data_IF_749712450629
#
_entry.id   IF_749712450629
#
_cell.length_a   1.000
_cell.length_b   1.000
_cell.length_c   1.000
_cell.angle_alpha   90.00
_cell.angle_beta   90.00
_cell.angle_gamma   90.00
#
_symmetry.space_group_name_H-M   'P 1'
#
loop_
_entity.id
_entity.type
_entity.pdbx_description
1 polymer ?
#
# COMPACT_ATOMS: atom_id res chain seq x y z
N UNK A 1 9.70 -31.95 -40.32
CA UNK A 1 10.60 -31.12 -39.75
C UNK A 1 9.73 -30.17 -39.01
N UNK A 2 10.02 -30.21 -37.40
CA UNK A 2 10.38 -29.21 -36.31
C UNK A 2 10.83 -28.27 -36.31
N UNK A 3 10.07 -26.84 -36.32
CA UNK A 3 10.79 -25.64 -36.40
C UNK A 3 11.26 -25.35 -35.05
N UNK A 4 12.07 -24.95 -34.06
CA UNK A 4 12.01 -24.37 -32.85
C UNK A 4 12.63 -22.99 -32.87
N UNK A 5 12.01 -22.42 -31.44
CA UNK A 5 12.31 -21.26 -31.70
C UNK A 5 13.58 -20.39 -30.62
N UNK A 6 14.17 -20.04 -30.85
CA UNK A 6 16.14 -20.01 -30.06
C UNK A 6 15.74 -18.61 -28.71
N UNK A 7 14.50 -18.41 -28.71
CA UNK A 7 14.27 -17.43 -27.49
C UNK A 7 13.56 -18.75 -26.39
N UNK A 8 13.07 -18.97 -26.98
CA UNK A 8 11.55 -19.63 -25.90
C UNK A 8 11.44 -21.51 -26.40
N UNK A 9 12.62 -22.17 -26.66
CA UNK A 9 12.21 -23.09 -27.16
C UNK A 9 11.09 -24.06 -27.55
N UNK A 10 10.14 -22.80 -27.90
CA UNK A 10 8.76 -23.52 -28.56
C UNK A 10 8.86 -24.24 -30.19
N UNK A 11 8.26 -25.68 -30.18
CA UNK A 11 8.15 -25.72 -31.48
C UNK A 11 6.98 -25.44 -32.22
N UNK A 12 7.01 -25.06 -33.58
CA UNK A 12 6.88 -24.54 -34.88
C UNK A 12 6.41 -26.16 -35.73
N UNK A 13 5.40 -25.67 -36.19
CA UNK A 13 4.98 -26.68 -37.30
C UNK A 13 5.40 -26.13 -39.06
N UNK A 14 5.91 -25.18 -39.38
CA UNK A 14 6.14 -24.38 -40.09
C UNK A 14 7.49 -23.14 -39.67
N UNK A 15 8.39 -23.20 -40.61
CA UNK A 15 9.25 -22.30 -41.28
C UNK A 15 8.87 -20.37 -40.79
N UNK A 16 7.27 -20.39 -41.64
CA UNK A 16 6.88 -19.22 -41.87
C UNK A 16 6.53 -18.53 -39.91
N UNK A 17 6.06 -19.69 -39.50
CA UNK A 17 5.26 -20.26 -38.19
C UNK A 17 6.22 -19.44 -37.50
N UNK A 18 7.40 -20.08 -37.53
CA UNK A 18 8.67 -19.89 -36.60
C UNK A 18 8.73 -18.24 -36.72
N UNK A 19 9.41 -17.51 -37.90
CA UNK A 19 9.70 -16.98 -38.06
C UNK A 19 8.49 -15.40 -37.77
N UNK A 20 6.97 -15.53 -37.87
CA UNK A 20 6.18 -14.69 -37.05
C UNK A 20 6.28 -14.99 -35.81
N UNK A 21 6.30 -15.83 -34.90
CA UNK A 21 6.48 -15.97 -33.75
C UNK A 21 7.73 -15.40 -33.37
N UNK A 22 8.99 -15.97 -33.66
CA UNK A 22 9.71 -15.06 -33.40
C UNK A 22 9.90 -13.06 -33.53
N UNK A 23 9.29 -12.85 -34.24
CA UNK A 23 9.29 -11.22 -34.53
C UNK A 23 7.92 -10.68 -33.37
N UNK A 24 7.53 -11.70 -32.76
CA UNK A 24 6.38 -11.31 -31.71
C UNK A 24 7.13 -11.21 -30.18
N UNK A 25 7.65 -10.06 -30.04
CA UNK A 25 8.39 -10.36 -28.33
C UNK A 25 7.96 -10.21 -27.27
N UNK A 26 6.78 -10.05 -27.26
CA UNK A 26 5.62 -10.21 -26.32
C UNK A 26 5.62 -11.70 -25.68
N UNK A 27 5.92 -12.73 -26.53
CA UNK A 27 5.73 -14.01 -26.90
C UNK A 27 7.15 -14.60 -26.27
N UNK A 28 8.33 -14.05 -25.79
CA UNK A 28 9.53 -14.11 -25.83
C UNK A 28 9.71 -14.22 -24.12
N UNK A 29 9.67 -14.83 -23.04
CA UNK A 29 10.37 -14.27 -22.15
C UNK A 29 11.86 -13.80 -22.05
N UNK A 30 12.37 -12.87 -21.77
CA UNK A 30 13.59 -12.12 -21.88
C UNK A 30 13.59 -11.19 -20.68
N UNK A 31 14.92 -11.63 -20.20
CA UNK A 31 15.22 -10.37 -19.15
C UNK A 31 15.61 -8.77 -19.88
N UNK A 32 15.18 -7.78 -19.44
CA UNK A 32 15.26 -6.64 -19.89
C UNK A 32 16.68 -5.64 -19.22
N UNK A 33 17.03 -6.21 -18.24
CA UNK A 33 18.21 -5.51 -17.39
C UNK A 33 19.50 -6.49 -18.60
N UNK A 34 19.36 -7.76 -18.62
CA UNK A 34 20.60 -8.49 -18.79
C UNK A 34 20.21 -8.97 -20.33
N UNK A 35 19.53 -8.48 -20.60
CA UNK A 35 18.99 -9.44 -22.73
C UNK A 35 18.50 -11.03 -22.49
N UNK A 36 19.20 -11.72 -21.47
CA UNK A 36 18.87 -13.44 -22.02
C UNK A 36 17.74 -13.56 -21.96
N UNK A 37 17.12 -14.02 -23.19
CA UNK A 37 16.29 -14.92 -23.50
C UNK A 37 16.00 -16.10 -22.71
N UNK A 38 14.73 -16.87 -22.28
CA UNK A 38 14.50 -18.04 -21.54
C UNK A 38 13.62 -18.78 -22.24
N UNK A 39 13.41 -20.51 -22.03
CA UNK A 39 12.82 -21.20 -22.72
C UNK A 39 11.21 -21.10 -22.20
N UNK A 40 10.90 -20.56 -20.85
CA UNK A 40 9.71 -20.07 -20.03
C UNK A 40 9.51 -19.07 -18.91
N UNK A 41 8.41 -18.69 -19.37
CA UNK A 41 8.31 -17.61 -17.95
C UNK A 41 8.62 -18.03 -16.46
N UNK A 42 8.54 -19.12 -16.26
CA UNK A 42 9.12 -19.79 -15.12
C UNK A 42 10.32 -19.74 -14.90
N UNK A 43 11.41 -19.95 -16.13
CA UNK A 43 12.78 -19.69 -15.89
C UNK A 43 13.23 -18.35 -16.35
N UNK A 44 12.35 -17.23 -16.74
CA UNK A 44 12.66 -15.93 -16.37
C UNK A 44 12.14 -15.44 -14.64
N UNK A 45 11.15 -16.37 -14.15
CA UNK A 45 11.19 -15.46 -13.00
C UNK A 45 12.29 -15.77 -11.85
N UNK A 46 12.96 -17.24 -11.80
CA UNK A 46 13.82 -18.20 -11.16
C UNK A 46 15.19 -16.76 -11.62
N UNK A 47 15.22 -17.39 -12.85
CA UNK A 47 16.24 -15.87 -12.97
C UNK A 47 16.35 -14.86 -12.74
N UNK A 48 15.12 -14.43 -12.13
CA UNK A 48 14.93 -12.70 -11.66
C UNK A 48 15.26 -12.94 -9.91
N UNK A 49 14.72 -14.18 -9.24
CA UNK A 49 15.37 -14.57 -7.87
C UNK A 49 16.46 -14.86 -7.93
N UNK A 50 17.48 -15.73 -8.66
CA UNK A 50 18.56 -16.06 -8.21
C UNK A 50 19.98 -15.51 -8.77
N UNK A 51 19.34 -14.26 -9.70
CA UNK A 51 19.97 -13.33 -9.61
C UNK A 51 20.23 -11.96 -9.23
N UNK A 52 21.35 -12.03 -8.23
CA UNK A 52 22.00 -11.06 -7.43
C UNK A 52 21.29 -9.08 -7.46
N UNK A 53 21.54 -8.95 -9.10
CA UNK A 53 21.70 -8.24 -9.85
C UNK A 53 20.41 -7.40 -10.25
N UNK A 54 19.40 -8.30 -10.02
CA UNK A 54 18.29 -7.76 -10.63
C UNK A 54 17.27 -7.56 -9.23
N UNK A 55 16.46 -6.66 -9.43
CA UNK A 55 15.06 -6.23 -8.06
C UNK A 55 14.01 -5.87 -8.86
N UNK A 56 12.95 -6.59 -8.04
CA UNK A 56 12.04 -6.90 -8.88
C UNK A 56 10.04 -6.88 -8.10
N UNK A 57 9.51 -6.29 -8.18
CA UNK A 57 8.38 -5.84 -7.73
C UNK A 57 8.04 -7.57 -7.01
N UNK A 58 7.78 -7.66 -6.38
CA UNK A 58 7.23 -8.87 -5.76
C UNK A 58 5.32 -9.17 -5.84
N UNK A 59 4.99 -8.12 -6.07
CA UNK A 59 3.66 -7.93 -6.28
C UNK A 59 3.13 -7.74 -7.63
N UNK A 60 3.47 -7.38 -8.28
CA UNK A 60 3.64 -6.86 -9.73
C UNK A 60 4.30 -7.81 -10.84
N UNK A 61 5.67 -7.84 -10.09
CA UNK A 61 5.95 -8.72 -11.16
C UNK A 61 7.43 -7.97 -11.98
N UNK A 62 7.08 -6.52 -12.22
CA UNK A 62 8.15 -5.60 -12.72
C UNK A 62 9.34 -5.66 -12.29
N UNK A 63 10.54 -5.58 -13.16
CA UNK A 63 11.48 -5.62 -13.33
C UNK A 63 12.56 -4.18 -13.41
N UNK A 64 13.52 -3.37 -12.31
CA UNK A 64 14.17 -2.63 -12.18
C UNK A 64 15.66 -2.94 -12.02
N UNK A 65 15.97 -2.02 -12.82
CA UNK A 65 17.78 -2.14 -13.28
C UNK A 65 18.50 -1.92 -11.86
N UNK A 66 17.56 -1.15 -10.49
CA UNK A 66 18.52 -0.69 -9.55
C UNK A 66 17.47 -0.41 -8.71
N UNK A 67 17.56 -0.51 -7.55
CA UNK A 67 16.98 -0.31 -6.56
C UNK A 67 16.38 0.78 -6.08
N UNK A 68 16.47 1.67 -6.14
CA UNK A 68 16.05 3.25 -6.09
C UNK A 68 14.90 3.00 -7.63
N UNK A 69 14.67 2.37 -8.72
CA UNK A 69 13.94 2.50 -9.25
C UNK A 69 12.62 1.49 -9.18
N UNK A 70 13.06 0.70 -8.61
CA UNK A 70 12.28 -0.33 -7.74
C UNK A 70 11.48 0.70 -6.70
N UNK A 71 11.81 1.30 -5.51
CA UNK A 71 11.82 2.05 -4.55
C UNK A 71 10.71 3.24 -4.97
N UNK A 72 11.05 4.01 -6.18
CA UNK A 72 10.55 4.92 -6.95
C UNK A 72 9.04 4.10 -7.22
N UNK A 73 8.88 3.18 -8.00
CA UNK A 73 7.88 2.48 -8.39
C UNK A 73 6.56 2.27 -6.85
N UNK A 74 7.47 1.81 -6.14
CA UNK A 74 6.27 1.62 -4.78
C UNK A 74 5.61 2.46 -4.55
N UNK A 75 6.66 3.79 -4.39
CA UNK A 75 5.87 5.51 -4.21
C UNK A 75 4.70 5.47 -5.19
N UNK A 76 5.56 5.26 -6.37
CA UNK A 76 4.48 5.96 -7.57
C UNK A 76 3.46 5.34 -7.62
N UNK A 77 3.14 3.64 -8.10
CA UNK A 77 2.61 2.68 -8.07
C UNK A 77 1.36 2.45 -6.64
N UNK A 78 0.36 3.17 -6.73
CA UNK A 78 -0.90 3.01 -5.41
C UNK A 78 -1.62 1.86 -4.92
N UNK A 79 -1.06 0.77 -6.23
CA UNK A 79 -1.18 -0.49 -6.23
C UNK A 79 -0.44 -1.74 -4.87
N UNK A 80 0.35 -0.88 -4.28
CA UNK A 80 1.40 -1.36 -3.35
C UNK A 80 1.48 -0.66 -2.24
N UNK A 81 0.94 -0.71 -1.16
CA UNK A 81 1.07 -0.65 0.46
C UNK A 81 2.21 -0.56 0.57
N UNK A 82 2.72 1.04 0.90
CA UNK A 82 4.07 1.35 1.36
C UNK A 82 4.60 2.07 2.46
N UNK A 83 5.68 1.89 3.63
CA UNK A 83 5.67 2.29 4.65
C UNK A 83 6.98 3.32 4.09
N UNK A 84 6.25 4.83 4.42
CA UNK A 84 7.34 5.87 4.20
C UNK A 84 8.40 6.01 5.09
N UNK A 85 8.15 5.76 6.55
CA UNK A 85 8.88 5.52 6.95
C UNK A 85 10.17 4.34 7.30
N UNK A 86 10.29 3.77 7.23
CA UNK A 86 10.86 2.40 7.31
C UNK A 86 11.45 1.71 5.73
N UNK A 87 10.42 2.42 4.20
CA UNK A 87 10.50 2.01 2.91
C UNK A 87 10.12 0.40 2.76
N UNK A 88 9.54 -0.48 4.02
CA UNK A 88 8.80 -1.50 3.28
C UNK A 88 7.73 -1.22 2.55
N UNK A 89 7.44 -2.82 1.72
CA UNK A 89 6.01 -2.77 1.18
C UNK A 89 5.59 -3.92 1.47
N UNK A 90 4.29 -3.67 1.52
CA UNK A 90 3.29 -5.01 1.73
C UNK A 90 2.61 -5.39 0.83
N UNK A 91 1.86 -6.68 0.90
CA UNK A 91 1.32 -7.78 -0.11
C UNK A 91 -0.36 -6.78 -0.06
N UNK A 92 -0.79 -5.84 0.79
CA UNK A 92 -2.31 -5.64 1.04
C UNK A 92 -2.26 -4.57 2.23
N UNK A 93 -3.45 -3.76 2.32
CA UNK A 93 -3.14 -2.89 2.83
C UNK A 93 -3.39 -2.73 4.38
N UNK A 94 -3.92 -4.03 4.62
CA UNK A 94 -4.15 -4.29 5.81
C UNK A 94 -2.94 -4.72 6.39
N UNK A 95 -2.01 -5.47 5.47
CA UNK A 95 -0.59 -5.89 5.81
C UNK A 95 -0.08 -4.43 6.30
N UNK A 96 0.08 -3.20 5.86
CA UNK A 96 0.81 -2.29 6.21
C UNK A 96 -0.11 -1.67 7.24
N UNK A 97 -1.30 -1.62 7.65
CA UNK A 97 -2.29 -1.17 8.81
C UNK A 97 -1.67 -2.04 9.54
N UNK A 98 -1.16 -3.35 9.84
CA UNK A 98 -0.75 -4.40 10.86
C UNK A 98 0.55 -3.72 11.21
N UNK A 99 1.53 -3.86 10.47
CA UNK A 99 2.58 -3.18 10.19
C UNK A 99 3.11 -1.56 11.31
N UNK A 100 2.36 -0.87 10.99
CA UNK A 100 1.93 0.24 11.72
C UNK A 100 1.63 -0.03 13.46
N UNK A 101 0.85 -0.57 13.14
CA UNK A 101 0.28 -1.23 14.79
C UNK A 101 1.28 -2.01 15.81
N UNK A 102 1.78 -2.77 14.89
CA UNK A 102 3.28 -3.97 15.27
C UNK A 102 4.98 -3.10 15.68
N UNK A 103 5.00 -2.09 15.05
CA UNK A 103 5.80 -1.44 14.53
C UNK A 103 6.34 -0.09 15.83
N UNK A 104 6.96 0.14 16.84
CA UNK A 104 7.52 1.11 17.64
C UNK A 104 7.84 2.16 17.15
N UNK A 105 8.67 2.38 15.82
CA UNK A 105 9.37 3.08 15.34
C UNK A 105 8.40 4.44 14.84
N UNK A 106 7.07 4.32 14.61
CA UNK A 106 6.16 5.38 14.44
C UNK A 106 4.66 5.45 15.92
N UNK A 107 3.83 6.66 15.81
CA UNK A 107 2.50 6.73 16.54
C UNK A 107 1.62 6.81 15.36
N UNK A 108 0.77 5.89 15.44
CA UNK A 108 -0.27 5.74 14.61
C UNK A 108 -1.67 6.32 14.96
N UNK A 109 -2.37 6.64 13.89
CA UNK A 109 -3.85 7.21 14.61
C UNK A 109 -4.76 6.27 13.89
N UNK A 110 -5.81 5.51 14.56
CA UNK A 110 -7.05 4.54 14.06
C UNK A 110 -7.74 5.36 13.73
N UNK A 111 -8.50 6.16 13.72
CA UNK A 111 -9.31 6.66 12.87
C UNK A 111 -9.03 7.56 11.71
N UNK A 112 -7.98 7.96 11.27
CA UNK A 112 -7.54 8.69 10.63
C UNK A 112 -6.52 8.12 9.92
N UNK A 113 -5.83 7.09 9.74
CA UNK A 113 -4.70 6.58 9.45
C UNK A 113 -3.32 7.11 8.92
N UNK A 114 -3.26 8.33 10.03
CA UNK A 114 -2.19 9.15 10.34
C UNK A 114 -1.13 8.37 10.73
N UNK A 115 0.40 8.85 10.40
CA UNK A 115 1.12 8.40 11.39
C UNK A 115 1.84 9.57 11.54
N UNK A 116 2.56 9.58 12.69
CA UNK A 116 3.78 10.82 13.40
C UNK A 116 5.11 10.31 13.57
N UNK A 117 5.95 10.60 13.93
CA UNK A 117 7.32 10.57 13.71
C UNK A 117 7.27 10.79 15.83
N UNK A 118 6.50 10.39 16.33
CA UNK A 118 6.21 10.44 17.73
C UNK A 118 5.18 10.31 18.45
N UNK A 119 5.27 9.95 19.80
CA UNK A 119 4.15 9.75 20.63
C UNK A 119 3.34 11.39 20.83
N UNK A 120 4.69 12.26 21.23
CA UNK A 120 3.47 13.50 21.06
C UNK A 120 3.18 14.33 20.32
N UNK A 121 3.78 13.79 18.76
CA UNK A 121 3.14 14.04 17.66
C UNK A 121 1.85 13.74 17.30
N UNK A 122 1.70 12.29 17.71
CA UNK A 122 0.29 11.36 18.01
C UNK A 122 -0.61 12.31 18.50
N UNK A 123 -0.36 12.48 20.10
CA UNK A 123 -1.12 13.05 21.34
C UNK A 123 -1.65 14.84 20.58
N UNK A 124 -0.70 15.29 20.28
CA UNK A 124 -0.90 16.47 19.50
C UNK A 124 -2.33 16.23 18.68
N UNK A 125 -1.92 15.69 17.40
CA UNK A 125 -3.05 15.50 16.73
C UNK A 125 -4.09 14.93 17.47
N UNK A 126 -4.27 14.07 18.20
CA UNK A 126 -5.57 14.00 18.94
C UNK A 126 -6.41 15.00 19.61
N UNK A 127 -5.62 15.65 20.19
CA UNK A 127 -5.91 17.46 20.78
C UNK A 127 -6.23 17.67 19.60
N UNK A 128 -5.62 18.33 18.43
CA UNK A 128 -5.84 19.61 17.37
C UNK A 128 -6.74 18.89 16.31
N UNK A 129 -6.99 17.96 16.32
CA UNK A 129 -7.98 17.78 14.72
C UNK A 129 -8.86 17.57 15.00
N UNK A 130 -9.94 18.37 13.87
CA UNK A 130 -11.23 17.90 13.76
C UNK A 130 -11.91 16.72 13.88
N UNK A 131 -11.15 15.93 13.29
CA UNK A 131 -11.47 13.87 12.98
C UNK A 131 -11.75 13.66 14.07
N UNK A 132 -11.16 14.36 15.25
CA UNK A 132 -11.18 13.09 16.92
C UNK A 132 -12.38 14.66 17.91
N UNK A 133 -12.59 15.90 17.20
CA UNK A 133 -13.16 16.63 17.93
C UNK A 133 -14.82 16.45 17.68
N UNK A 134 -15.41 14.98 17.80
CA UNK A 134 -16.83 15.24 17.79
C UNK A 134 -17.78 15.20 19.20
N UNK A 135 -18.75 15.39 19.14
CA UNK A 135 -19.64 15.13 20.19
C UNK A 135 -20.64 13.10 20.14
N UNK A 136 -20.41 12.76 21.21
CA UNK A 136 -21.03 11.41 20.98
C UNK A 136 -21.76 11.55 21.75
N UNK A 137 -22.86 12.49 22.40
CA UNK A 137 -23.74 12.51 22.53
C UNK A 137 -25.15 13.17 21.32
N UNK A 138 -24.32 13.72 20.56
CA UNK A 138 -25.34 14.02 19.42
C UNK A 138 -24.51 14.44 17.96
N UNK A 139 -23.36 13.32 17.86
CA UNK A 139 -22.70 13.12 16.63
C UNK A 139 -22.49 14.47 15.97
N UNK A 140 -22.27 15.50 16.80
CA UNK A 140 -21.78 16.62 15.63
C UNK A 140 -20.14 16.99 15.89
N UNK A 141 -19.93 17.05 14.61
CA UNK A 141 -18.13 17.49 14.46
C UNK A 141 -17.61 18.73 15.07
N UNK A 142 -16.55 19.77 15.39
CA UNK A 142 -16.05 20.35 16.09
C UNK A 142 -14.98 20.90 15.60
N UNK A 143 -14.42 22.42 14.65
CA UNK A 143 -13.48 22.43 14.26
C UNK A 143 -12.28 22.81 15.35
N UNK A 144 -12.12 22.41 16.75
CA UNK A 144 -11.38 22.16 17.35
C UNK A 144 -11.69 21.14 18.45
N UNK A 145 -11.22 20.93 19.66
CA UNK A 145 -11.52 20.23 21.10
C UNK A 145 -12.09 21.26 21.52
N UNK A 146 -10.89 22.39 21.69
CA UNK A 146 -11.68 23.71 22.96
C UNK A 146 -13.29 23.76 22.43
N UNK A 147 -13.44 23.71 20.89
CA UNK A 147 -15.00 24.20 20.88
C UNK A 147 -15.98 22.84 20.90
N UNK A 148 -15.69 21.78 21.08
CA UNK A 148 -16.28 20.49 21.75
C UNK A 148 -16.33 20.59 22.95
N UNK A 149 -15.72 21.18 23.99
CA UNK A 149 -15.42 21.18 25.28
C UNK A 149 -16.82 21.94 25.87
N UNK A 150 -16.43 23.02 24.93
CA UNK A 150 -17.56 24.33 25.26
C UNK A 150 -19.40 23.48 25.03
N UNK A 151 -18.99 22.92 23.88
CA UNK A 151 -20.33 21.77 23.48
C UNK A 151 -20.78 21.54 24.55
N UNK A 152 -19.92 20.09 24.73
CA UNK A 152 -20.37 19.15 25.93
C UNK A 152 -21.17 19.97 27.06
N UNK A 153 -20.56 21.13 27.44
CA UNK A 153 -21.37 21.79 28.80
C UNK A 153 -22.91 21.77 28.34
N UNK A 154 -23.23 22.08 27.30
CA UNK A 154 -24.81 21.64 26.86
C UNK A 154 -25.75 20.85 27.28
N UNK A 155 -25.42 19.59 26.76
CA UNK A 155 -25.57 18.63 26.89
C UNK A 155 -25.94 18.10 28.60
N UNK A 156 -24.57 18.53 29.01
CA UNK A 156 -24.85 18.65 30.99
C UNK A 156 -26.18 19.80 31.21
N UNK A 157 -26.19 20.70 30.86
CA UNK A 157 -27.68 21.54 31.12
C UNK A 157 -28.95 20.59 30.73
N UNK A 158 -28.88 20.08 29.40
CA UNK A 158 -29.79 19.80 29.13
C UNK A 158 -30.60 18.24 29.59
N UNK A 159 -29.44 17.50 30.41
CA UNK A 159 -29.86 16.19 31.40
C UNK A 159 -30.40 16.11 32.27
N UNK A 160 -29.94 17.82 32.86
CA UNK A 160 -30.57 18.04 34.45
C UNK A 160 -31.95 19.22 34.31
N UNK A 161 -32.27 19.23 33.07
CA UNK A 161 -33.66 19.54 32.78
C UNK A 161 -34.67 18.24 33.01
N UNK A 162 -34.24 17.35 32.27
CA UNK A 162 -34.37 16.42 31.52
C UNK A 162 -35.03 15.57 33.01
N UNK A 163 -33.89 15.02 33.78
CA UNK A 163 -33.95 14.40 34.84
C UNK A 163 -34.58 15.44 35.91
N UNK A 164 -34.64 16.61 36.18
CA UNK A 164 -35.76 17.08 36.97
C UNK A 164 -37.24 17.43 36.04
N UNK A 165 -37.25 17.43 35.06
CA UNK A 165 -39.15 17.29 34.47
C UNK A 165 -39.49 15.75 34.18
N UNK A 166 -38.67 14.93 35.04
CA UNK A 166 -39.09 13.43 34.45
C UNK A 166 -39.66 13.01 36.38
N UNK A 167 -39.56 13.67 37.29
CA UNK A 167 -40.07 14.03 38.77
C UNK A 167 -41.49 14.51 38.99
N UNK A 168 -42.13 14.75 37.86
CA UNK A 168 -43.66 15.62 38.10
C UNK A 168 -44.62 14.53 37.13
N UNK A 169 -45.05 13.45 37.45
CA UNK A 169 -46.05 12.71 37.57
C UNK A 169 -46.43 12.28 38.79
#
# INVERSE_FOLDING_TARGET
>A
MVYCCRYCGRKCETESGLARHQRDKANHPYCNTCERGFGSWDALHQHYRDSADHVYCVTCERVFATENGLRMHYRDNAAHPYCTACERVFSSDSALHQHYRDNDAHAYCDECGRLFASDSGLKRHWRDSAVHSYCTDCDRHFPSNKALNKHTCTHAYDDLTYAMGAITI
#
